data_IF_766949964225
#
_entry.id   IF_766949964225
#
_cell.length_a   1.000
_cell.length_b   1.000
_cell.length_c   1.000
_cell.angle_alpha   90.00
_cell.angle_beta   90.00
_cell.angle_gamma   90.00
#
_symmetry.space_group_name_H-M   'P 1'
#
loop_
_entity.id
_entity.type
_entity.pdbx_description
1 polymer ?
#
# COMPACT_ATOMS: atom_id res chain seq x y z
N UNK A 1 -3.36 13.08 2.65
CA UNK A 1 -2.91 14.04 2.02
C UNK A 1 -2.58 15.09 3.10
N UNK A 2 -1.90 16.08 3.45
CA UNK A 2 -2.52 17.53 4.28
C UNK A 2 -3.29 18.17 3.05
N UNK A 3 -3.81 19.15 3.91
CA UNK A 3 -4.49 19.86 2.58
C UNK A 3 -4.42 21.06 1.78
N UNK A 4 -2.96 21.36 3.12
CA UNK A 4 -2.27 22.36 2.60
C UNK A 4 -1.50 22.02 1.37
N UNK A 5 -0.97 21.07 0.92
CA UNK A 5 -0.33 20.66 0.07
C UNK A 5 -1.35 20.38 -1.43
N UNK A 6 -2.40 19.57 -1.03
CA UNK A 6 -3.30 19.77 -2.17
C UNK A 6 -4.14 21.19 -2.27
N UNK A 7 -4.26 22.26 -1.81
CA UNK A 7 -4.11 23.71 -2.19
C UNK A 7 -3.18 23.92 -3.11
N UNK A 8 -1.90 23.67 -2.19
CA UNK A 8 -0.72 24.29 -3.03
C UNK A 8 -0.49 23.44 -5.19
N UNK A 9 -0.82 22.20 -5.27
CA UNK A 9 -0.97 21.32 -5.76
C UNK A 9 -2.21 22.30 -7.26
N UNK A 10 -3.54 22.44 -6.45
CA UNK A 10 -4.64 22.43 -7.08
C UNK A 10 -4.31 24.29 -8.04
N UNK A 11 -3.61 25.06 -7.06
CA UNK A 11 -2.99 26.64 -7.25
C UNK A 11 -2.33 26.32 -8.83
N UNK A 12 -1.48 24.71 -8.87
CA UNK A 12 -0.81 25.28 -10.15
C UNK A 12 -1.85 25.05 -11.49
N UNK A 13 -2.61 24.62 -11.13
CA UNK A 13 -3.37 23.95 -12.10
C UNK A 13 -4.72 25.24 -12.60
N UNK A 14 -5.22 25.84 -11.45
CA UNK A 14 -6.27 26.59 -11.67
C UNK A 14 -5.94 27.85 -11.09
N UNK A 15 -5.29 29.13 -11.35
CA UNK A 15 -4.97 30.56 -11.19
C UNK A 15 -5.96 31.03 -10.07
N UNK A 16 -7.17 30.58 -10.60
CA UNK A 16 -8.34 31.31 -9.62
C UNK A 16 -9.20 30.93 -8.02
N UNK A 17 -7.76 29.41 -7.95
CA UNK A 17 -7.63 28.98 -6.35
C UNK A 17 -7.61 30.13 -5.50
N UNK A 18 -7.84 30.80 -4.39
CA UNK A 18 -7.79 32.14 -3.82
C UNK A 18 -6.79 32.10 -2.71
N UNK A 19 -5.67 32.45 -2.06
CA UNK A 19 -4.94 32.91 -1.46
C UNK A 19 -5.48 33.14 0.06
N UNK A 20 -6.03 32.26 0.75
CA UNK A 20 -6.37 32.22 2.07
C UNK A 20 -5.39 32.36 2.91
N UNK A 21 -5.14 33.48 3.96
CA UNK A 21 -4.61 33.71 4.63
C UNK A 21 -3.88 32.58 5.81
N UNK A 22 -2.93 32.47 6.28
CA UNK A 22 -2.65 31.13 7.14
C UNK A 22 -3.33 31.30 8.53
N UNK A 23 -4.32 31.11 8.76
CA UNK A 23 -5.30 30.96 10.02
C UNK A 23 -5.89 28.90 9.99
N UNK A 24 -6.55 28.60 11.07
CA UNK A 24 -6.25 27.33 11.79
C UNK A 24 -6.59 26.11 10.77
N UNK A 25 -6.41 25.29 11.19
CA UNK A 25 -6.08 24.08 9.79
C UNK A 25 -7.86 23.46 9.37
N UNK A 26 -8.60 23.78 10.83
CA UNK A 26 -10.28 23.34 10.47
C UNK A 26 -11.00 24.71 9.59
N UNK A 27 -10.28 26.06 9.76
CA UNK A 27 -10.86 27.06 9.12
C UNK A 27 -10.08 26.64 7.64
N UNK A 28 -9.01 26.29 7.28
CA UNK A 28 -8.22 26.43 5.87
C UNK A 28 -9.25 24.63 5.20
N UNK A 29 -9.86 24.19 6.06
CA UNK A 29 -10.66 23.14 5.40
C UNK A 29 -11.62 23.30 4.95
N UNK A 30 -12.25 24.39 5.41
CA UNK A 30 -13.50 24.72 5.08
C UNK A 30 -13.92 26.12 4.12
N UNK A 31 -13.00 26.80 3.95
CA UNK A 31 -12.15 27.57 3.28
C UNK A 31 -12.46 27.04 1.95
N UNK A 32 -10.73 25.96 1.72
CA UNK A 32 -10.85 25.19 0.67
C UNK A 32 -11.55 24.32 0.13
N UNK A 33 -12.30 23.69 0.72
CA UNK A 33 -14.18 23.47 0.88
C UNK A 33 -15.28 23.90 -0.39
N UNK A 34 -14.78 25.37 0.21
CA UNK A 34 -16.14 26.13 -0.92
C UNK A 34 -15.21 26.84 -2.21
N UNK A 35 -13.92 26.56 -2.36
CA UNK A 35 -12.88 26.94 -3.30
C UNK A 35 -13.41 25.91 -4.33
N UNK A 36 -13.11 24.83 -3.69
CA UNK A 36 -13.85 23.30 -4.54
C UNK A 36 -15.01 23.27 -4.68
N UNK A 37 -16.00 23.98 -4.32
CA UNK A 37 -17.22 23.98 -4.34
C UNK A 37 -17.37 24.86 -5.37
N UNK A 38 -17.16 26.17 -5.73
CA UNK A 38 -17.03 26.85 -6.57
C UNK A 38 -16.87 26.57 -8.28
N UNK A 39 -15.33 25.54 -7.76
CA UNK A 39 -15.35 24.66 -8.96
C UNK A 39 -15.69 24.04 -9.52
N UNK A 40 -16.37 23.15 -8.78
CA UNK A 40 -17.43 21.88 -9.16
C UNK A 40 -18.70 22.81 -9.71
N UNK A 41 -19.51 23.31 -9.32
CA UNK A 41 -20.30 24.28 -9.42
C UNK A 41 -20.24 24.18 -11.48
N UNK A 42 -18.57 24.86 -12.16
CA UNK A 42 -18.77 24.89 -13.14
C UNK A 42 -18.65 23.38 -14.10
N UNK A 43 -18.48 22.65 -13.60
CA UNK A 43 -18.44 21.13 -14.30
C UNK A 43 -20.17 20.50 -14.43
N UNK A 44 -20.23 20.23 -15.30
CA UNK A 44 -21.60 19.38 -15.34
C UNK A 44 -21.60 18.26 -14.64
N UNK A 45 -22.39 17.46 -13.74
CA UNK A 45 -22.38 15.83 -13.15
C UNK A 45 -21.58 15.96 -11.71
N UNK A 46 -21.38 17.23 -11.56
CA UNK A 46 -20.85 17.67 -9.69
C UNK A 46 -21.80 18.04 -9.05
N UNK A 47 -23.37 18.40 -9.30
CA UNK A 47 -24.41 18.92 -8.50
C UNK A 47 -24.91 18.08 -7.01
N UNK A 48 -24.52 17.22 -6.90
CA UNK A 48 -24.55 16.28 -6.03
C UNK A 48 -23.10 16.57 -4.99
N UNK A 49 -21.99 17.08 -5.28
CA UNK A 49 -21.17 16.99 -4.61
C UNK A 49 -20.98 19.03 -3.75
N UNK A 50 -21.85 17.94 -2.68
CA UNK A 50 -21.78 19.07 -1.66
C UNK A 50 -21.05 19.24 -0.75
N UNK A 51 -20.91 20.48 -0.16
CA UNK A 51 -19.46 21.10 0.59
C UNK A 51 -19.52 20.29 1.95
N UNK A 52 -20.39 19.79 2.44
CA UNK A 52 -19.93 19.03 3.88
C UNK A 52 -19.07 17.31 2.84
N UNK A 53 -19.10 16.73 1.99
CA UNK A 53 -18.99 16.01 1.55
C UNK A 53 -17.47 16.07 0.78
N UNK A 54 -17.20 17.37 0.48
CA UNK A 54 -15.77 18.05 -0.59
C UNK A 54 -14.94 17.72 1.43
N UNK A 55 -15.74 18.49 2.51
CA UNK A 55 -14.83 18.59 3.67
C UNK A 55 -14.60 17.75 4.01
N UNK A 56 -15.52 16.11 4.32
CA UNK A 56 -15.33 15.05 4.60
C UNK A 56 -13.93 14.19 4.14
N UNK A 57 -14.03 14.15 2.72
CA UNK A 57 -12.85 13.88 1.69
C UNK A 57 -11.96 14.63 1.75
N UNK A 58 -11.22 15.89 2.27
CA UNK A 58 -10.43 16.99 2.46
C UNK A 58 -9.82 16.15 4.08
N UNK A 59 -10.69 16.05 4.86
CA UNK A 59 -10.30 15.58 6.17
C UNK A 59 -10.06 14.09 6.27
N UNK A 60 -10.15 12.86 5.01
CA UNK A 60 -10.21 11.73 5.42
C UNK A 60 -9.05 11.06 5.85
N UNK A 61 -8.14 11.34 5.58
CA UNK A 61 -6.28 11.58 5.90
C UNK A 61 -6.50 12.27 7.14
N UNK A 62 -6.85 13.28 8.02
CA UNK A 62 -6.52 13.92 9.15
C UNK A 62 -5.76 13.12 10.48
N UNK A 63 -6.22 12.08 10.64
CA UNK A 63 -5.91 11.15 11.57
C UNK A 63 -5.45 9.99 11.58
N UNK A 64 -5.45 9.55 9.73
CA UNK A 64 -4.81 8.39 9.30
C UNK A 64 -3.13 8.62 9.20
N UNK A 65 -2.35 8.18 10.12
CA UNK A 65 -1.15 8.26 10.54
C UNK A 65 0.08 7.92 8.99
N UNK A 66 -1.05 6.77 8.04
CA UNK A 66 -0.25 6.60 6.82
C UNK A 66 0.71 7.42 6.07
N UNK A 67 0.89 8.57 6.14
CA UNK A 67 2.25 9.18 6.19
C UNK A 67 2.79 10.64 6.95
N UNK A 68 2.76 10.02 7.80
CA UNK A 68 3.60 10.88 8.89
C UNK A 68 5.10 10.73 8.13
N UNK A 69 5.63 11.99 8.04
CA UNK A 69 7.08 11.78 7.64
C UNK A 69 7.19 11.60 9.39
N UNK A 70 7.43 10.53 9.97
CA UNK A 70 8.53 10.06 11.14
C UNK A 70 9.85 10.70 10.74
N UNK A 71 10.34 10.79 11.08
CA UNK A 71 11.78 11.19 11.38
C UNK A 71 12.51 9.84 11.90
N UNK A 72 14.12 9.65 11.28
CA UNK A 72 14.96 8.46 11.13
C UNK A 72 14.63 8.54 12.52
N UNK A 73 15.00 8.72 14.07
CA UNK A 73 14.95 9.00 15.15
C UNK A 73 13.60 7.64 15.67
N UNK A 74 12.55 8.42 15.63
CA UNK A 74 10.96 7.67 15.28
C UNK A 74 10.53 6.52 14.80
N UNK A 75 11.57 6.62 13.46
CA UNK A 75 11.30 5.29 12.91
C UNK A 75 12.11 4.08 13.41
N UNK A 76 13.41 4.85 13.71
CA UNK A 76 14.18 3.64 14.83
C UNK A 76 13.45 3.11 16.23
N UNK A 77 13.05 4.22 16.73
CA UNK A 77 12.18 3.61 18.62
C UNK A 77 10.80 2.65 17.64
N UNK A 78 10.38 2.97 16.92
CA UNK A 78 8.99 2.19 16.48
C UNK A 78 9.66 0.41 16.52
N UNK A 79 10.77 0.62 15.73
CA UNK A 79 10.90 -0.68 15.01
C UNK A 79 11.69 -1.00 16.73
N UNK A 80 12.43 -0.69 17.45
CA UNK A 80 12.98 -0.86 18.66
C UNK A 80 11.99 -1.78 19.42
N UNK A 81 10.75 -1.03 19.47
CA UNK A 81 9.72 -1.02 20.35
C UNK A 81 8.76 -1.91 19.66
N UNK A 82 8.93 -2.86 18.91
CA UNK A 82 8.06 -3.88 18.46
C UNK A 82 8.62 -5.23 19.20
N UNK A 83 7.57 -5.74 19.70
CA UNK A 83 8.50 -6.70 20.61
C UNK A 83 8.89 -7.55 20.02
N UNK A 84 10.17 -8.07 19.87
CA UNK A 84 11.02 -8.92 19.19
C UNK A 84 10.58 -10.55 19.67
N UNK A 85 9.94 -11.43 19.60
CA UNK A 85 9.40 -12.17 19.21
C UNK A 85 10.76 -13.09 19.14
N UNK A 86 12.14 -13.06 19.78
CA UNK A 86 13.80 -13.46 19.51
C UNK A 86 14.05 -13.88 20.97
N UNK A 87 13.64 -14.98 21.76
CA UNK A 87 14.87 -15.85 22.59
C UNK A 87 14.73 -16.82 22.13
N UNK A 88 16.30 -16.46 20.97
CA UNK A 88 16.95 -17.54 20.99
C UNK A 88 17.76 -17.55 22.18
N UNK A 89 17.61 -19.10 23.07
CA UNK A 89 18.08 -19.71 23.43
C UNK A 89 18.77 -21.27 23.30
N UNK A 90 19.90 -20.54 22.93
CA UNK A 90 20.73 -22.24 22.63
C UNK A 90 21.14 -23.15 23.83
N UNK A 91 19.68 -24.08 23.99
CA UNK A 91 20.43 -25.45 24.71
C UNK A 91 19.80 -26.84 23.95
N UNK A 92 20.67 -27.96 24.03
CA UNK A 92 20.49 -28.88 23.22
C UNK A 92 19.39 -29.87 23.50
N UNK A 93 18.51 -29.92 22.95
CA UNK A 93 18.17 -31.48 22.38
C UNK A 93 16.75 -31.69 21.99
N UNK A 94 17.05 -32.47 20.42
CA UNK A 94 15.98 -33.28 20.15
C UNK A 94 14.86 -33.06 20.24
N UNK A 95 14.03 -32.14 18.62
CA UNK A 95 12.84 -32.73 18.16
C UNK A 95 13.37 -32.06 17.00
N UNK A 96 12.75 -32.38 16.00
CA UNK A 96 12.91 -32.51 14.48
C UNK A 96 11.52 -32.05 14.46
N UNK A 97 11.65 -30.24 14.14
CA UNK A 97 10.74 -29.71 13.16
C UNK A 97 11.29 -29.34 12.14
N UNK A 98 11.05 -30.26 11.19
CA UNK A 98 11.23 -30.08 9.55
C UNK A 98 10.04 -29.19 9.11
N UNK A 99 10.52 -27.80 9.28
CA UNK A 99 9.80 -26.91 8.61
C UNK A 99 10.07 -27.40 7.30
N UNK A 100 9.04 -27.76 6.62
CA UNK A 100 9.33 -28.54 5.40
C UNK A 100 9.15 -27.34 3.84
N UNK A 101 10.30 -26.86 3.93
CA UNK A 101 10.44 -25.75 3.01
C UNK A 101 9.58 -26.22 1.65
N UNK A 102 8.65 -25.95 0.97
CA UNK A 102 7.92 -25.98 0.16
C UNK A 102 8.89 -25.71 -0.96
N UNK A 103 9.08 -27.00 -2.10
CA UNK A 103 9.99 -27.13 -3.24
C UNK A 103 9.34 -25.36 -4.08
N UNK A 104 10.27 -24.99 -5.00
CA UNK A 104 9.99 -23.88 -5.87
C UNK A 104 9.06 -24.44 -7.44
N UNK A 105 9.01 -25.67 -6.89
CA UNK A 105 8.31 -26.85 -8.16
C UNK A 105 7.23 -27.22 -7.37
N UNK A 106 6.84 -27.07 -6.17
CA UNK A 106 5.81 -27.45 -5.50
C UNK A 106 4.80 -26.50 -5.81
N UNK A 107 5.69 -25.11 -5.22
CA UNK A 107 5.06 -23.53 -4.79
C UNK A 107 4.74 -23.66 -6.35
N UNK A 108 4.74 -23.98 -7.76
CA UNK A 108 4.08 -23.82 -9.12
C UNK A 108 3.32 -24.23 -9.28
N UNK A 109 3.39 -25.77 -8.67
CA UNK A 109 2.07 -26.47 -8.88
C UNK A 109 0.77 -25.90 -8.16
N UNK A 110 0.97 -25.57 -7.08
CA UNK A 110 -0.36 -24.69 -6.30
C UNK A 110 -0.57 -23.52 -6.90
N UNK A 111 0.02 -22.92 -7.11
CA UNK A 111 -0.25 -21.21 -7.64
C UNK A 111 -0.92 -21.86 -9.35
N UNK A 112 -0.48 -22.87 -10.07
CA UNK A 112 -1.36 -22.80 -11.05
C UNK A 112 -2.52 -23.53 -11.11
N UNK A 113 -2.75 -24.63 -10.28
CA UNK A 113 -3.83 -25.14 -9.81
C UNK A 113 -4.85 -24.15 -9.42
N UNK A 114 -4.04 -23.02 -8.17
CA UNK A 114 -5.00 -21.76 -7.74
C UNK A 114 -5.49 -21.46 -8.87
N UNK A 115 -4.50 -20.58 -9.67
CA UNK A 115 -5.31 -19.75 -10.60
C UNK A 115 -6.11 -20.85 -11.55
N UNK A 116 -5.79 -21.99 -12.05
CA UNK A 116 -7.04 -22.24 -12.69
C UNK A 116 -8.42 -22.64 -12.07
N UNK A 117 -8.67 -22.75 -10.81
CA UNK A 117 -9.75 -22.79 -10.06
C UNK A 117 -10.38 -21.23 -9.76
N UNK A 118 -9.40 -19.82 -9.38
CA UNK A 118 -9.96 -18.99 -9.90
C UNK A 118 -10.50 -18.45 -11.17
N UNK A 119 -9.68 -18.93 -12.15
CA UNK A 119 -10.45 -18.69 -13.56
C UNK A 119 -11.95 -19.49 -13.98
N UNK A 120 -12.01 -20.32 -12.94
CA UNK A 120 -13.48 -21.21 -13.06
C UNK A 120 -14.90 -19.46 -12.16
N UNK A 121 -14.14 -19.55 -11.33
CA UNK A 121 -15.41 -18.62 -10.12
C UNK A 121 -16.26 -17.49 -11.50
N UNK A 122 -17.19 -17.43 -11.43
CA UNK A 122 -18.03 -16.22 -11.66
C UNK A 122 -18.17 -15.37 -11.87
N UNK A 123 -17.36 -14.39 -10.19
CA UNK A 123 -17.62 -13.55 -9.58
C UNK A 123 -16.20 -12.95 -9.43
N UNK A 124 -15.10 -13.84 -10.02
CA UNK A 124 -14.04 -13.13 -10.06
C UNK A 124 -13.73 -12.16 -10.07
N UNK A 125 -12.75 -11.44 -9.59
CA UNK A 125 -12.21 -9.84 -9.70
C UNK A 125 -11.18 -10.17 -10.83
N UNK A 126 -11.00 -9.37 -11.78
CA UNK A 126 -9.67 -8.75 -12.83
C UNK A 126 -8.55 -8.98 -11.62
N UNK A 127 -8.63 -7.91 -10.76
CA UNK A 127 -7.62 -7.69 -9.74
C UNK A 127 -6.81 -8.46 -9.44
N UNK A 128 -7.40 -9.57 -8.51
CA UNK A 128 -7.01 -11.12 -8.11
C UNK A 128 -6.68 -12.06 -9.11
N UNK A 129 -7.10 -12.13 -10.24
CA UNK A 129 -6.53 -13.05 -11.40
C UNK A 129 -4.92 -12.34 -11.91
N UNK A 130 -5.16 -11.00 -11.61
CA UNK A 130 -3.76 -10.00 -12.10
C UNK A 130 -2.68 -10.76 -11.39
N UNK A 131 -3.12 -10.63 -10.07
CA UNK A 131 -1.88 -10.90 -8.84
C UNK A 131 -1.59 -12.37 -8.58
N UNK A 132 -2.57 -13.07 -9.05
CA UNK A 132 -2.32 -14.69 -8.69
C UNK A 132 -1.40 -14.71 -9.70
N UNK A 133 -1.57 -14.29 -11.17
CA UNK A 133 -1.07 -14.97 -12.45
C UNK A 133 0.69 -14.34 -12.53
N UNK A 134 1.25 -13.21 -11.40
CA UNK A 134 2.35 -13.29 -11.14
C UNK A 134 2.89 -14.08 -10.67
N UNK A 135 2.76 -14.86 -9.05
CA UNK A 135 3.10 -15.67 -8.59
C UNK A 135 3.60 -16.78 -9.09
N UNK A 136 3.44 -17.98 -10.07
CA UNK A 136 3.68 -19.12 -11.26
C UNK A 136 4.85 -18.52 -11.45
N UNK A 137 4.97 -17.60 -12.04
CA UNK A 137 6.14 -16.76 -13.53
C UNK A 137 7.40 -16.71 -12.41
N UNK A 138 6.74 -16.07 -11.14
CA UNK A 138 7.97 -16.24 -10.08
C UNK A 138 8.50 -17.08 -9.41
N UNK A 139 8.07 -17.93 -9.34
CA UNK A 139 8.42 -19.44 -8.89
C UNK A 139 9.19 -20.13 -10.11
N UNK A 140 8.91 -19.93 -11.35
CA UNK A 140 9.50 -20.53 -12.40
C UNK A 140 11.12 -19.79 -12.72
N UNK A 141 10.88 -18.34 -12.25
CA UNK A 141 12.20 -17.75 -12.33
C UNK A 141 13.23 -18.28 -11.25
N UNK A 142 12.74 -18.55 -9.59
CA UNK A 142 13.15 -19.33 -8.82
C UNK A 142 14.03 -20.74 -9.53
N UNK A 143 13.34 -21.20 -9.90
CA UNK A 143 13.84 -22.51 -10.47
C UNK A 143 14.87 -22.69 -11.58
N UNK A 144 15.12 -21.52 -12.40
CA UNK A 144 16.19 -21.38 -13.10
C UNK A 144 16.96 -20.69 -12.42
N UNK A 145 16.93 -19.84 -11.58
CA UNK A 145 18.37 -19.36 -10.85
C UNK A 145 18.67 -20.36 -9.18
N UNK A 146 18.55 -21.62 -9.34
CA UNK A 146 18.87 -22.56 -8.28
C UNK A 146 20.38 -23.41 -9.25
N UNK A 147 20.04 -23.46 -10.74
CA UNK A 147 20.99 -24.41 -11.20
C UNK A 147 22.87 -23.91 -10.93
N UNK A 148 23.04 -22.85 -10.49
CA UNK A 148 24.45 -22.45 -10.95
C UNK A 148 25.08 -22.29 -9.00
N UNK A 149 24.01 -23.01 -7.64
CA UNK A 149 25.30 -23.27 -6.90
C UNK A 149 25.80 -24.04 -6.67
N UNK A 150 25.64 -24.92 -7.33
CA UNK A 150 26.24 -26.56 -6.79
C UNK A 150 27.36 -26.71 -7.59
N UNK A 151 27.49 -26.23 -8.55
CA UNK A 151 29.10 -26.19 -9.81
C UNK A 151 30.43 -25.46 -9.17
N UNK A 152 30.01 -24.77 -8.13
CA UNK A 152 31.15 -23.82 -7.41
C UNK A 152 31.47 -24.37 -6.35
N UNK A 153 31.27 -25.59 -5.93
CA UNK A 153 31.81 -26.53 -5.01
C UNK A 153 32.89 -27.95 -5.47
N UNK A 154 33.73 -27.76 -6.06
CA UNK A 154 34.06 -28.97 -6.56
C UNK A 154 35.48 -28.23 -7.42
N UNK A 155 36.84 -27.99 -6.86
CA UNK A 155 38.13 -27.71 -6.55
C UNK A 155 38.95 -27.27 -5.66
#
# INVERSE_FOLDING_TARGET
>A
MRILTLRRSWRKLLPNFSTGADENVTDIAKDVATEFSNIFSTFPGFENCGIKEIVDWLNCDIEDACFQLRNDEEIIAEIRHSPKEDEEGDDDEGENDSQVKISNNDAFECFSKGLAWLEQQEQCDSSELMLLRKLPDRAARQRMTNPLKSLFVSK
#
